data_IF_767214376760
#
_entry.id   IF_767214376760
#
_cell.length_a   1.000
_cell.length_b   1.000
_cell.length_c   1.000
_cell.angle_alpha   90.00
_cell.angle_beta   90.00
_cell.angle_gamma   90.00
#
_symmetry.space_group_name_H-M   'P 1'
#
loop_
_entity.id
_entity.type
_entity.pdbx_description
1 polymer ?
#
# COMPACT_ATOMS: atom_id res chain seq x y z
N UNK A 1 16.34 -17.90 -11.50
CA UNK A 1 16.52 -16.38 -11.55
C UNK A 1 16.54 -15.43 -10.81
N UNK A 2 16.80 -14.59 -11.28
CA UNK A 2 17.32 -13.54 -9.92
C UNK A 2 15.87 -12.20 -10.37
N UNK A 3 14.69 -11.70 -9.78
CA UNK A 3 14.04 -11.02 -10.36
C UNK A 3 14.24 -9.76 -9.75
N UNK A 4 14.64 -8.39 -10.11
CA UNK A 4 14.47 -7.04 -9.25
C UNK A 4 13.38 -6.24 -9.63
N UNK A 5 13.15 -5.78 -8.75
CA UNK A 5 12.12 -4.38 -8.48
C UNK A 5 10.90 -4.94 -8.36
N UNK A 6 9.55 -4.67 -8.92
CA UNK A 6 7.71 -4.61 -8.62
C UNK A 6 8.13 -6.17 -9.22
N UNK A 7 8.12 -7.08 -8.58
CA UNK A 7 7.73 -8.97 -9.17
C UNK A 7 5.92 -8.15 -9.31
N UNK A 8 5.82 -8.88 -10.83
CA UNK A 8 4.51 -9.44 -11.07
C UNK A 8 4.35 -10.56 -10.01
N UNK A 9 3.62 -10.50 -8.90
CA UNK A 9 3.64 -11.25 -7.69
C UNK A 9 2.91 -12.26 -8.06
N UNK A 10 2.83 -12.63 -8.93
CA UNK A 10 2.05 -13.72 -10.21
C UNK A 10 2.78 -15.24 -9.52
N UNK A 11 1.90 -16.77 -9.64
CA UNK A 11 2.45 -17.80 -8.80
C UNK A 11 3.40 -17.44 -9.52
N UNK A 12 5.20 -18.24 -9.11
CA UNK A 12 5.75 -18.86 -9.60
C UNK A 12 5.67 -19.87 -10.16
N UNK A 13 6.69 -20.30 -11.75
CA UNK A 13 6.22 -21.53 -12.13
C UNK A 13 7.32 -22.63 -11.21
N UNK A 14 7.06 -24.09 -10.87
CA UNK A 14 7.39 -24.23 -10.09
C UNK A 14 8.79 -24.91 -10.68
N UNK A 15 9.15 -24.85 -11.98
CA UNK A 15 10.31 -25.49 -12.59
C UNK A 15 11.43 -24.87 -12.60
N UNK A 16 10.98 -23.31 -11.94
CA UNK A 16 12.60 -22.69 -11.87
C UNK A 16 12.69 -21.60 -10.65
N UNK A 17 13.88 -22.11 -9.96
CA UNK A 17 13.75 -21.52 -8.96
C UNK A 17 14.21 -19.32 -9.24
N UNK A 18 13.60 -18.71 -8.20
CA UNK A 18 13.35 -17.66 -9.01
C UNK A 18 13.43 -16.94 -7.30
N UNK A 19 14.38 -15.66 -7.17
CA UNK A 19 14.81 -15.04 -5.92
C UNK A 19 14.66 -13.40 -6.21
N UNK A 20 13.29 -13.00 -5.57
CA UNK A 20 13.12 -11.49 -5.33
C UNK A 20 14.34 -10.75 -4.92
N UNK A 21 14.46 -9.24 -5.70
CA UNK A 21 15.30 -8.51 -4.77
C UNK A 21 14.29 -7.34 -5.13
N UNK A 22 13.96 -7.21 -3.69
CA UNK A 22 13.41 -5.43 -3.47
C UNK A 22 14.57 -4.61 -3.64
N UNK A 23 14.03 -2.92 -3.94
CA UNK A 23 15.00 -2.19 -3.70
C UNK A 23 15.05 -1.88 -1.87
N UNK A 24 15.83 -0.95 -2.08
CA UNK A 24 15.98 -0.47 -0.36
C UNK A 24 16.74 0.44 -0.31
N UNK A 25 15.83 1.75 -1.02
CA UNK A 25 15.61 3.17 -1.17
C UNK A 25 15.91 3.66 0.26
N UNK A 26 16.69 4.57 0.82
CA UNK A 26 16.45 5.49 2.03
C UNK A 26 15.14 6.24 1.40
N UNK A 27 14.50 5.92 3.22
CA UNK A 27 13.59 7.00 3.23
C UNK A 27 14.19 7.95 4.19
N UNK A 28 13.90 9.19 4.71
CA UNK A 28 13.53 10.15 5.15
C UNK A 28 12.86 10.00 6.48
N UNK A 29 12.54 9.21 7.35
CA UNK A 29 11.58 9.09 8.85
C UNK A 29 11.52 10.67 9.24
N UNK A 30 12.50 11.31 9.62
CA UNK A 30 12.20 12.29 9.89
C UNK A 30 11.00 13.21 9.35
N UNK A 31 11.15 13.45 7.61
CA UNK A 31 10.50 14.23 6.34
C UNK A 31 9.14 13.44 6.77
N UNK A 32 9.02 12.04 6.76
CA UNK A 32 7.61 11.50 7.20
C UNK A 32 6.91 11.70 7.96
N UNK A 33 7.48 11.71 8.96
CA UNK A 33 6.75 12.59 10.28
C UNK A 33 5.98 13.88 9.97
N UNK A 34 5.90 14.40 8.82
CA UNK A 34 5.06 15.85 8.85
C UNK A 34 3.92 14.83 8.00
N UNK A 35 3.53 13.38 7.77
CA UNK A 35 2.19 13.14 7.11
C UNK A 35 1.52 13.04 8.42
N UNK A 36 1.44 13.59 9.94
CA UNK A 36 0.64 13.84 10.74
C UNK A 36 -0.15 15.11 10.88
N UNK A 37 -0.02 15.82 9.74
CA UNK A 37 -0.80 16.70 9.42
C UNK A 37 -1.70 16.76 8.51
N UNK A 38 -1.75 14.92 8.01
CA UNK A 38 -2.58 15.12 6.56
C UNK A 38 -3.04 14.11 6.98
N UNK A 39 -3.11 13.10 8.09
CA UNK A 39 -3.74 11.56 8.41
C UNK A 39 -5.15 12.50 9.17
N UNK A 40 -5.94 11.42 9.25
CA UNK A 40 -7.61 11.46 9.66
C UNK A 40 -7.34 11.39 11.41
N UNK A 41 -7.88 12.92 11.76
CA UNK A 41 -7.85 12.65 13.06
C UNK A 41 -9.07 11.83 13.43
N UNK A 42 -10.04 11.40 12.84
CA UNK A 42 -11.15 11.00 13.28
C UNK A 42 -10.62 9.53 13.67
N UNK A 43 -11.05 9.00 14.36
CA UNK A 43 -10.35 7.96 15.23
C UNK A 43 -11.34 6.74 15.09
N UNK A 44 -12.61 6.98 14.38
CA UNK A 44 -13.34 5.66 13.73
C UNK A 44 -12.70 5.22 12.58
N UNK A 45 -12.10 6.02 11.51
CA UNK A 45 -11.44 5.58 10.51
C UNK A 45 -10.01 5.22 10.38
N UNK A 46 -10.34 3.70 9.67
CA UNK A 46 -8.70 3.40 10.13
C UNK A 46 -7.96 3.90 8.89
N UNK A 47 -5.92 3.74 9.23
CA UNK A 47 -5.44 3.89 8.48
C UNK A 47 -4.43 3.06 8.01
N UNK A 48 -4.29 2.83 6.73
CA UNK A 48 -3.33 1.78 6.13
C UNK A 48 -2.13 2.25 5.64
N UNK A 49 -1.44 1.77 6.91
CA UNK A 49 0.08 1.61 6.02
C UNK A 49 0.52 1.04 4.62
N UNK A 50 0.66 1.56 3.28
CA UNK A 50 0.94 0.79 2.11
C UNK A 50 2.72 1.51 1.64
N UNK A 51 3.67 0.42 0.95
CA UNK A 51 4.29 1.05 0.57
C UNK A 51 4.80 0.49 -0.75
N UNK A 52 5.62 1.09 -1.63
CA UNK A 52 6.34 0.57 -2.58
C UNK A 52 7.42 -0.97 -2.81
N UNK A 53 7.71 -1.78 -3.33
CA UNK A 53 8.36 -2.62 -2.87
C UNK A 53 9.75 -2.10 -2.33
N UNK A 54 10.17 -0.92 -2.84
CA UNK A 54 11.75 -0.29 -2.88
C UNK A 54 11.36 0.20 -1.06
N UNK A 55 10.70 0.34 -0.78
CA UNK A 55 10.35 1.06 0.53
C UNK A 55 10.10 -0.21 1.60
N UNK A 56 10.02 -0.88 1.53
CA UNK A 56 9.49 -1.78 2.07
C UNK A 56 10.06 -2.01 3.26
N UNK A 57 11.75 -1.88 3.14
CA UNK A 57 12.36 -2.65 4.79
C UNK A 57 12.22 -1.61 5.48
N UNK A 58 11.77 -0.50 5.13
CA UNK A 58 11.78 0.64 6.12
C UNK A 58 10.15 0.92 7.11
N UNK A 59 9.45 -0.51 6.67
CA UNK A 59 7.71 -0.30 6.86
C UNK A 59 8.08 -0.59 8.30
N UNK A 60 8.58 -0.62 9.61
CA UNK A 60 8.72 -1.27 10.96
C UNK A 60 9.21 0.59 11.32
N UNK A 61 9.87 1.25 10.79
CA UNK A 61 10.59 2.14 11.28
C UNK A 61 9.09 3.71 10.63
N UNK A 62 8.74 2.97 9.89
CA UNK A 62 7.16 4.00 9.18
C UNK A 62 5.93 3.77 10.22
N UNK A 63 5.38 2.41 10.12
CA UNK A 63 4.85 2.02 11.09
C UNK A 63 4.60 2.73 12.41
N UNK A 64 5.92 3.03 12.98
CA UNK A 64 6.13 3.79 14.52
C UNK A 64 5.98 4.88 14.34
N UNK A 65 6.13 5.55 13.48
CA UNK A 65 5.93 7.26 13.22
C UNK A 65 4.51 7.48 12.69
N UNK A 66 4.04 6.44 12.61
CA UNK A 66 2.03 6.97 12.21
C UNK A 66 1.72 6.49 13.72
N UNK A 67 1.87 5.41 13.80
CA UNK A 67 1.62 4.87 15.45
C UNK A 67 1.73 6.15 16.45
N UNK A 68 2.51 6.85 16.43
CA UNK A 68 2.85 7.98 17.26
C UNK A 68 1.91 9.31 17.06
N UNK A 69 1.58 9.26 16.18
CA UNK A 69 0.78 10.33 15.66
C UNK A 69 -0.80 10.28 15.60
N UNK A 70 -1.17 9.04 15.06
CA UNK A 70 -2.53 8.58 15.10
C UNK A 70 -3.18 8.94 16.69
N UNK A 71 -4.40 9.10 16.91
CA UNK A 71 -5.35 8.65 18.16
C UNK A 71 -5.19 7.65 19.09
N UNK A 72 -4.90 7.40 19.83
CA UNK A 72 -5.33 6.39 20.88
C UNK A 72 -6.15 5.65 20.65
N UNK A 73 -6.21 4.29 20.41
CA UNK A 73 -7.51 3.21 19.78
C UNK A 73 -7.69 3.51 18.51
N UNK A 74 -7.51 4.23 17.60
CA UNK A 74 -7.54 4.33 16.19
C UNK A 74 -7.01 2.96 15.14
N UNK A 75 -8.02 2.51 14.78
CA UNK A 75 -7.53 1.03 13.85
C UNK A 75 -6.16 1.20 12.92
N UNK A 76 -5.73 1.13 12.87
CA UNK A 76 -4.46 0.68 12.20
C UNK A 76 -3.79 -0.58 11.67
N UNK A 77 -3.84 -0.32 10.20
CA UNK A 77 -3.44 -1.41 9.35
C UNK A 77 -2.00 -1.21 8.69
N UNK A 78 -1.66 -2.29 8.27
CA UNK A 78 -0.42 -2.52 7.13
C UNK A 78 -0.48 -3.48 6.58
N UNK A 79 -0.14 -2.98 5.32
CA UNK A 79 0.38 -4.33 4.16
C UNK A 79 1.93 -4.35 4.05
N UNK A 80 1.94 -5.93 4.37
CA UNK A 80 3.51 -6.25 3.95
C UNK A 80 3.59 -6.74 3.05
N UNK A 81 4.92 -6.62 2.26
CA UNK A 81 5.00 -7.23 1.11
C UNK A 81 5.74 -9.24 1.27
N UNK A 82 4.62 -9.80 0.57
CA UNK A 82 5.37 -11.45 0.57
C UNK A 82 6.48 -11.39 -0.64
N UNK A 83 7.37 -12.01 0.17
CA UNK A 83 8.31 -12.72 -0.50
C UNK A 83 7.75 -13.82 -0.90
N UNK A 84 7.42 -14.54 -2.18
CA UNK A 84 7.25 -16.08 -2.81
C UNK A 84 8.07 -16.38 -2.68
N UNK A 85 9.54 -16.36 -2.74
CA UNK A 85 10.39 -17.61 -1.97
C UNK A 85 10.53 -18.06 -0.10
N UNK A 86 9.52 -17.16 0.11
CA UNK A 86 8.69 -17.77 1.55
C UNK A 86 7.33 -18.33 1.83
N UNK A 87 6.75 -18.56 0.99
CA UNK A 87 5.29 -19.01 0.45
C UNK A 87 4.86 -20.18 1.33
N UNK A 88 5.73 -21.41 1.32
CA UNK A 88 5.67 -22.42 2.49
C UNK A 88 5.55 -22.78 4.32
N UNK A 89 5.40 -21.47 4.71
CA UNK A 89 5.22 -20.74 5.88
C UNK A 89 3.58 -20.98 6.16
N UNK A 90 2.85 -21.92 6.71
CA UNK A 90 1.29 -21.51 6.73
C UNK A 90 1.01 -20.65 8.06
N UNK A 91 1.85 -20.32 8.86
CA UNK A 91 1.31 -19.39 9.84
C UNK A 91 1.04 -18.12 8.61
N UNK A 92 1.81 -17.61 7.79
CA UNK A 92 1.92 -16.54 6.86
C UNK A 92 0.58 -15.99 6.52
N UNK A 93 -0.23 -16.91 6.47
CA UNK A 93 -1.76 -16.42 5.98
C UNK A 93 -3.16 -16.11 7.13
N UNK A 94 -2.47 -16.82 8.73
CA UNK A 94 -3.99 -17.20 9.56
C UNK A 94 -4.33 -15.74 9.46
N UNK A 95 -5.99 -15.76 9.22
CA UNK A 95 -6.68 -14.34 9.36
C UNK A 95 -6.37 -12.92 8.44
N UNK A 96 -5.34 -13.52 7.35
CA UNK A 96 -4.35 -12.48 6.26
C UNK A 96 -5.12 -12.59 4.77
N UNK A 97 -5.37 -11.47 4.30
CA UNK A 97 -6.10 -11.51 2.93
C UNK A 97 -4.13 -11.28 2.27
N UNK A 98 -3.97 -12.11 1.10
CA UNK A 98 -3.05 -11.84 0.10
C UNK A 98 -3.75 -11.22 -0.92
N UNK A 99 -3.32 -10.06 -1.35
CA UNK A 99 -3.79 -9.20 -2.19
C UNK A 99 -2.61 -8.08 -3.05
N UNK A 100 -2.24 -7.71 -4.16
CA UNK A 100 -0.82 -7.34 -5.02
C UNK A 100 -0.44 -7.88 -4.35
N UNK A 101 0.04 -9.10 -3.89
CA UNK A 101 1.04 -9.68 -3.21
C UNK A 101 1.75 -8.60 -2.15
N UNK A 102 0.42 -8.31 -1.51
CA UNK A 102 0.69 -7.54 -0.10
C UNK A 102 -0.10 -8.83 0.63
N UNK A 103 0.26 -9.08 2.50
CA UNK A 103 -0.40 -9.79 2.94
C UNK A 103 -1.49 -8.60 4.00
N UNK A 104 -2.51 -8.66 4.44
CA UNK A 104 -2.77 -7.51 4.71
C UNK A 104 -4.15 -8.44 6.05
N UNK A 105 -4.80 -7.34 6.96
CA UNK A 105 -5.60 -8.40 7.68
C UNK A 105 -7.13 -8.09 7.22
N UNK A 106 -7.49 -9.51 7.49
CA UNK A 106 -8.93 -9.63 6.89
C UNK A 106 -10.11 -8.57 7.68
N UNK A 107 -9.31 -8.07 9.30
CA UNK A 107 -10.14 -6.42 9.10
C UNK A 107 -10.37 -5.49 8.45
N UNK A 108 -9.69 -5.52 7.68
CA UNK A 108 -9.23 -4.19 6.67
C UNK A 108 -10.46 -3.95 5.98
N UNK A 109 -10.04 -5.43 5.14
CA UNK A 109 -11.43 -5.42 3.93
C UNK A 109 -13.02 -5.31 4.93
N UNK A 110 -13.03 -5.92 5.86
CA UNK A 110 -14.14 -5.49 6.24
C UNK A 110 -14.96 -3.82 6.85
N UNK A 111 -13.44 -2.70 6.81
CA UNK A 111 -13.86 -1.83 7.02
C UNK A 111 -14.94 -0.79 6.57
N UNK A 112 -15.65 -0.37 6.12
CA UNK A 112 -16.57 0.78 5.96
C UNK A 112 -16.28 1.87 5.37
N UNK A 113 -15.01 2.36 5.41
CA UNK A 113 -13.91 3.40 5.03
C UNK A 113 -12.66 3.30 5.04
N UNK A 114 -11.65 3.70 4.82
CA UNK A 114 -10.08 4.12 5.33
C UNK A 114 -9.46 5.05 4.93
N UNK A 115 -8.25 5.78 5.27
CA UNK A 115 -7.44 6.53 4.88
C UNK A 115 -5.92 5.41 4.42
N UNK A 116 -5.57 5.62 3.07
CA UNK A 116 -4.07 5.41 3.01
C UNK A 116 -3.41 6.16 3.09
N UNK A 117 -2.31 5.84 3.93
CA UNK A 117 -1.39 6.38 4.16
C UNK A 117 0.29 5.52 3.35
N UNK A 118 0.16 6.28 2.04
CA UNK A 118 1.24 5.45 0.94
C UNK A 118 3.10 6.08 1.12
N UNK A 119 3.59 5.17 1.03
CA UNK A 119 5.06 5.61 1.05
C UNK A 119 5.87 5.24 -0.64
N UNK A 120 5.98 5.89 -1.42
CA UNK A 120 6.27 5.88 -2.84
C UNK A 120 6.43 6.50 -3.60
N UNK A 121 5.98 6.25 -4.94
CA UNK A 121 5.94 6.95 -6.04
C UNK A 121 4.71 7.67 -6.11
N UNK A 122 4.19 9.15 -6.16
CA UNK A 122 2.92 9.28 -6.44
C UNK A 122 2.58 8.63 -7.70
N UNK A 123 3.62 8.54 -8.49
CA UNK A 123 2.79 7.98 -10.09
C UNK A 123 2.91 6.26 -10.34
N UNK A 124 3.18 5.72 -9.12
CA UNK A 124 3.25 4.35 -8.87
C UNK A 124 1.79 3.36 -9.02
N UNK A 125 1.56 2.31 -10.13
CA UNK A 125 1.02 1.88 -10.16
C UNK A 125 -0.23 0.80 -9.44
N UNK A 126 0.82 0.95 -8.42
CA UNK A 126 0.48 0.69 -7.14
C UNK A 126 -0.97 0.84 -6.34
N UNK A 127 -0.79 2.54 -6.49
CA UNK A 127 -2.13 3.56 -5.75
C UNK A 127 -3.46 2.74 -6.93
N UNK A 128 -3.32 3.52 -8.04
CA UNK A 128 -4.41 2.78 -8.63
C UNK A 128 -5.29 1.79 -9.02
N UNK A 129 -4.48 0.57 -8.58
CA UNK A 129 -4.20 -0.65 -8.68
C UNK A 129 -5.32 -1.32 -7.04
N UNK A 130 -4.66 -0.27 -5.98
CA UNK A 130 -4.81 -0.28 -4.70
C UNK A 130 -6.51 0.30 -4.13
N UNK A 131 -6.57 1.03 -4.87
CA UNK A 131 -8.07 1.96 -4.73
C UNK A 131 -9.08 1.57 -5.64
N UNK A 132 -8.59 0.80 -6.85
CA UNK A 132 -9.72 -0.16 -7.51
C UNK A 132 -10.36 -1.46 -7.00
N UNK A 133 -9.28 -1.88 -6.12
CA UNK A 133 -9.09 -3.27 -5.26
C UNK A 133 -10.06 -2.89 -4.25
N UNK A 134 -9.81 -1.93 -3.36
CA UNK A 134 -10.56 -1.22 -2.31
C UNK A 134 -11.09 -0.34 -2.01
N UNK A 135 -12.52 -0.52 -2.75
CA UNK A 135 -13.28 0.92 -3.18
C UNK A 135 -13.81 1.35 -1.38
N UNK A 136 -13.51 0.68 -0.64
CA UNK A 136 -13.80 1.31 0.98
C UNK A 136 -12.78 2.42 1.13
N UNK A 137 -11.37 2.55 0.62
CA UNK A 137 -10.33 3.71 0.67
C UNK A 137 -10.89 4.97 0.07
N UNK A 138 -11.43 5.71 1.18
CA UNK A 138 -11.93 6.95 0.46
C UNK A 138 -10.67 8.62 0.43
N UNK A 139 -9.46 8.50 1.13
CA UNK A 139 -8.48 9.38 1.05
C UNK A 139 -7.34 8.81 1.04
N UNK A 140 -6.18 9.39 0.43
CA UNK A 140 -4.85 8.60 0.29
C UNK A 140 -4.14 9.81 0.90
N UNK A 141 -2.95 9.81 1.64
CA UNK A 141 -2.22 10.50 1.92
C UNK A 141 -0.58 9.97 1.36
N UNK A 142 0.10 10.77 0.12
CA UNK A 142 1.75 9.71 -0.13
C UNK A 142 2.08 10.77 0.42
N UNK A 143 3.59 9.88 0.49
CA UNK A 143 4.79 10.31 0.93
C UNK A 143 5.48 9.97 -0.12
N UNK A 144 6.55 10.75 -1.22
CA UNK A 144 7.89 10.58 -1.75
C UNK A 144 8.88 10.71 -0.98
N UNK A 145 9.60 8.99 -0.84
CA UNK A 145 10.75 9.81 -0.15
C UNK A 145 11.95 10.25 -1.09
N UNK A 146 11.83 9.91 -2.51
CA UNK A 146 12.99 11.09 -3.02
C UNK A 146 12.64 12.59 -3.04
N UNK A 147 11.63 13.12 -3.03
CA UNK A 147 11.26 14.48 -2.80
C UNK A 147 11.24 15.11 -1.64
N UNK A 148 10.86 13.99 -0.56
CA UNK A 148 10.35 14.43 0.44
C UNK A 148 8.98 15.09 0.39
N UNK A 149 8.19 15.46 -0.14
CA UNK A 149 7.17 15.60 -0.69
C UNK A 149 5.88 14.47 0.18
N UNK A 150 4.57 15.46 0.26
CA UNK A 150 3.53 14.97 0.82
C UNK A 150 2.37 15.46 -0.12
N UNK A 151 1.71 14.88 -0.26
CA UNK A 151 0.29 14.85 -1.13
C UNK A 151 -0.86 14.15 -0.56
N UNK A 152 -1.65 14.92 -0.71
CA UNK A 152 -3.39 13.96 -0.41
C UNK A 152 -4.54 14.39 -1.29
N UNK A 153 -4.93 13.30 -1.34
CA UNK A 153 -6.23 13.22 -2.09
C UNK A 153 -7.48 12.68 -1.09
N UNK A 154 -8.41 13.71 -1.33
CA UNK A 154 -10.07 12.43 -1.04
C UNK A 154 -10.47 12.57 -2.27
N UNK A 155 -10.91 11.22 -2.19
CA UNK A 155 -11.80 10.41 -3.49
C UNK A 155 -12.99 11.32 -2.72
N UNK A 156 -14.08 11.58 -3.57
CA UNK A 156 -15.67 11.73 -3.41
C UNK A 156 -16.09 11.02 -4.24
N UNK A 157 -16.80 9.83 -3.87
CA UNK A 157 -17.84 8.34 -5.03
C UNK A 157 -17.57 9.02 -6.79
N UNK A 158 -17.33 10.21 -6.89
CA UNK A 158 -17.69 10.77 -8.68
C UNK A 158 -16.60 10.22 -8.87
N UNK A 159 -15.25 9.98 -8.57
CA UNK A 159 -14.33 10.18 -9.25
C UNK A 159 -13.50 8.78 -9.23
N UNK A 160 -14.15 7.31 -8.70
CA UNK A 160 -14.45 6.20 -8.97
C UNK A 160 -14.93 5.82 -10.38
N UNK A 161 -16.05 6.69 -10.43
CA UNK A 161 -16.68 6.63 -11.77
C UNK A 161 -15.87 7.46 -13.35
N UNK A 162 -15.12 8.23 -12.79
CA UNK A 162 -13.84 8.80 -14.07
C UNK A 162 -12.86 7.65 -14.15
N UNK A 163 -12.20 7.00 -12.97
CA UNK A 163 -11.36 6.08 -13.30
C UNK A 163 -12.16 4.96 -14.53
N UNK A 164 -13.61 4.83 -13.82
CA UNK A 164 -13.89 3.48 -14.73
C UNK A 164 -13.81 4.34 -16.44
N UNK A 165 -14.15 5.69 -16.83
CA UNK A 165 -14.15 6.78 -18.01
C UNK A 165 -12.99 6.83 -18.86
N UNK A 166 -11.97 6.66 -17.56
CA UNK A 166 -10.81 6.47 -18.36
C UNK A 166 -10.25 4.68 -18.77
N UNK A 167 -10.84 3.91 -18.24
CA UNK A 167 -11.00 2.64 -18.44
C UNK A 167 -11.58 2.48 -19.55
N UNK A 168 -12.74 2.69 -19.87
CA UNK A 168 -13.41 2.56 -21.11
C UNK A 168 -12.54 3.18 -22.53
N UNK A 169 -11.80 4.37 -22.32
CA UNK A 169 -10.65 5.13 -23.57
C UNK A 169 -9.90 3.83 -23.96
N UNK A 170 -8.87 3.25 -22.29
CA UNK A 170 -7.94 2.04 -22.68
C UNK A 170 -8.83 0.75 -23.63
N UNK A 171 -10.16 0.31 -23.30
CA UNK A 171 -10.31 -0.77 -23.58
C UNK A 171 -10.91 -0.64 -25.50
N UNK A 172 -10.64 0.74 -26.27
CA UNK A 172 -10.98 0.74 -27.41
C UNK A 172 -10.00 0.56 -28.58
N UNK A 173 -8.90 0.90 -28.24
CA UNK A 173 -7.47 0.75 -29.06
C UNK A 173 -6.60 -0.18 -29.14
N UNK A 174 -7.44 -1.84 -29.68
CA UNK A 174 -7.06 -3.20 -29.72
C UNK A 174 -7.44 -3.39 -31.36
#
# INVERSE_FOLDING_TARGET
IVHYGDACLSALTENVPVKFVFGSLPVDITAFGNVRNYLTKDASVPVLLLTDAYCSEKIDELETVVRQVIPEGQPFFRADIVDPSHANDPTTYDGKVCSLGRLLPQKFCDALAAQVCFVGDPSSPLIPLWLMTYPQCTSLVSFNPQTSTIEEHTFCYPWLNEMNFWQCKWSCDW
#
